data_IF_433642230714
#
_entry.id   IF_433642230714
#
_cell.length_a   1.000
_cell.length_b   1.000
_cell.length_c   1.000
_cell.angle_alpha   90.00
_cell.angle_beta   90.00
_cell.angle_gamma   90.00
#
_symmetry.space_group_name_H-M   'P 1'
#
loop_
_entity.id
_entity.type
_entity.pdbx_description
1 polymer ?
#
# COMPACT_ATOMS: atom_id res chain seq x y z
N UNK A 1 2.47 -21.47 13.32
CA UNK A 1 2.93 -22.21 11.83
C UNK A 1 2.89 -21.24 10.95
N UNK A 2 3.92 -21.30 9.81
CA UNK A 2 3.90 -19.74 9.00
C UNK A 2 3.20 -20.47 7.83
N UNK A 3 1.93 -19.64 7.42
CA UNK A 3 1.65 -20.10 6.31
C UNK A 3 2.36 -19.65 4.75
N UNK A 4 1.80 -20.00 3.94
CA UNK A 4 2.40 -19.99 2.43
C UNK A 4 1.65 -18.21 2.00
N UNK A 5 0.70 -18.20 2.20
CA UNK A 5 0.56 -16.90 2.05
C UNK A 5 0.69 -15.70 3.07
N UNK A 6 1.16 -16.03 4.09
CA UNK A 6 1.86 -14.78 4.87
C UNK A 6 4.00 -14.89 4.60
N UNK A 7 4.05 -15.90 3.74
CA UNK A 7 5.47 -15.58 3.22
C UNK A 7 5.22 -14.87 1.73
N UNK A 8 4.62 -15.36 1.28
CA UNK A 8 4.09 -14.94 0.15
C UNK A 8 4.43 -13.39 0.34
N UNK A 9 3.43 -12.68 1.01
CA UNK A 9 3.50 -11.77 1.48
C UNK A 9 4.58 -10.84 2.03
N UNK A 10 5.60 -11.40 2.40
CA UNK A 10 6.47 -11.01 2.75
C UNK A 10 7.61 -11.00 1.91
N UNK A 11 7.64 -12.03 1.05
CA UNK A 11 8.51 -11.86 -0.23
C UNK A 11 8.15 -10.37 -1.18
N UNK A 12 6.42 -10.39 -1.79
CA UNK A 12 6.29 -9.45 -2.82
C UNK A 12 6.88 -8.39 -1.50
N UNK A 13 6.78 -7.86 -0.16
CA UNK A 13 7.29 -6.62 -0.09
C UNK A 13 8.90 -6.83 0.39
N UNK A 14 9.37 -7.77 0.26
CA UNK A 14 10.44 -7.69 0.01
C UNK A 14 11.74 -6.99 -0.91
N UNK A 15 10.47 -7.16 -2.41
CA UNK A 15 10.86 -6.81 -3.63
C UNK A 15 10.49 -5.61 -3.98
N UNK A 16 10.38 -4.91 -2.65
CA UNK A 16 9.97 -3.22 -3.00
C UNK A 16 7.73 -3.42 -3.35
N UNK A 17 7.17 -4.27 -2.75
CA UNK A 17 6.22 -4.47 -2.92
C UNK A 17 5.38 -5.04 -4.39
N UNK A 18 6.65 -5.00 -5.60
CA UNK A 18 6.30 -5.98 -6.62
C UNK A 18 7.07 -6.99 -6.86
N UNK A 19 6.61 -8.08 -7.53
CA UNK A 19 7.47 -9.07 -7.71
C UNK A 19 6.74 -9.92 -8.73
N UNK A 20 7.42 -10.93 -9.18
CA UNK A 20 7.38 -11.43 -10.43
C UNK A 20 6.87 -13.46 -9.74
N UNK A 21 6.49 -13.84 -9.84
CA UNK A 21 6.00 -15.36 -9.47
C UNK A 21 6.89 -16.31 -9.36
N UNK A 22 8.23 -15.81 -10.37
CA UNK A 22 9.11 -17.06 -10.51
C UNK A 22 10.50 -15.99 -8.94
N UNK A 23 10.40 -14.62 -9.21
CA UNK A 23 11.35 -14.45 -7.57
C UNK A 23 10.54 -14.55 -6.80
N UNK A 24 9.21 -14.79 -6.42
CA UNK A 24 8.20 -14.94 -5.27
C UNK A 24 8.81 -16.62 -5.21
N UNK A 25 8.80 -17.53 -5.82
CA UNK A 25 9.10 -19.09 -5.94
C UNK A 25 10.91 -18.60 -5.21
N UNK A 26 11.87 -18.58 -6.29
CA UNK A 26 13.15 -18.00 -5.85
C UNK A 26 13.51 -17.73 -4.20
N UNK A 27 12.59 -16.99 -4.05
CA UNK A 27 12.96 -15.81 -2.73
C UNK A 27 12.61 -17.47 -1.39
N UNK A 28 11.28 -17.79 -1.99
CA UNK A 28 10.99 -19.09 -0.57
C UNK A 28 11.42 -20.04 -0.87
N UNK A 29 12.10 -20.30 -1.71
CA UNK A 29 12.74 -21.65 -2.00
C UNK A 29 13.84 -21.63 -1.14
N UNK A 30 14.87 -19.94 -1.33
CA UNK A 30 16.30 -19.83 -0.59
C UNK A 30 15.79 -19.79 1.20
N UNK A 31 14.64 -19.35 1.42
CA UNK A 31 14.21 -19.08 2.66
C UNK A 31 14.03 -20.38 3.59
N UNK A 32 13.21 -21.29 3.00
CA UNK A 32 12.09 -22.19 3.35
C UNK A 32 12.30 -23.61 2.13
N UNK A 33 13.76 -24.00 2.04
CA UNK A 33 14.09 -24.98 0.96
C UNK A 33 13.03 -26.12 1.34
N UNK A 34 12.63 -26.75 -0.05
CA UNK A 34 11.83 -28.03 -0.06
C UNK A 34 10.25 -27.62 0.73
N UNK A 35 9.57 -26.92 1.21
CA UNK A 35 8.88 -27.13 2.03
C UNK A 35 7.39 -26.38 1.12
N UNK A 36 7.37 -25.91 -0.18
CA UNK A 36 6.45 -25.67 -0.94
C UNK A 36 6.62 -25.96 -2.53
N UNK A 37 6.00 -26.41 -2.90
CA UNK A 37 6.16 -26.85 -4.28
C UNK A 37 5.77 -25.19 -5.61
N UNK A 38 6.85 -24.99 -6.54
CA UNK A 38 6.65 -23.89 -7.05
C UNK A 38 5.30 -24.43 -7.63
N UNK A 39 4.61 -25.37 -7.92
CA UNK A 39 2.99 -25.20 -8.37
C UNK A 39 2.12 -25.07 -7.69
N UNK A 40 1.68 -24.96 -6.09
CA UNK A 40 1.62 -24.88 -4.31
C UNK A 40 2.10 -22.71 -4.74
N UNK A 41 2.81 -22.13 -5.12
CA UNK A 41 3.33 -20.77 -4.80
C UNK A 41 2.58 -19.90 -5.87
N UNK A 42 2.30 -21.05 -6.95
CA UNK A 42 1.66 -20.28 -7.93
C UNK A 42 -0.05 -20.54 -7.98
N UNK A 43 -0.23 -21.06 -7.37
CA UNK A 43 -2.33 -21.22 -7.03
C UNK A 43 -2.38 -20.39 -6.24
N UNK A 44 -1.40 -20.37 -5.25
CA UNK A 44 -1.46 -19.32 -3.70
C UNK A 44 -0.80 -18.07 -4.51
N UNK A 45 -0.26 -17.48 -5.11
CA UNK A 45 -0.29 -15.99 -5.75
C UNK A 45 -1.70 -15.95 -6.35
N UNK A 46 -1.98 -16.47 -7.12
CA UNK A 46 -3.75 -16.67 -8.02
C UNK A 46 -4.58 -16.47 -7.17
N UNK A 47 -4.69 -17.01 -6.14
CA UNK A 47 -6.23 -17.00 -5.12
C UNK A 47 -5.54 -16.12 -4.02
N UNK A 48 -4.73 -14.89 -4.28
CA UNK A 48 -4.75 -14.22 -3.27
C UNK A 48 -4.94 -12.95 -3.85
N UNK A 49 -4.95 -13.22 -5.35
CA UNK A 49 -5.37 -11.91 -5.85
C UNK A 49 -6.65 -11.32 -5.73
N UNK A 50 -6.96 -9.70 -5.61
CA UNK A 50 -8.09 -8.71 -4.94
C UNK A 50 -8.74 -8.73 -6.58
N UNK A 51 -7.98 -9.03 -7.99
CA UNK A 51 -8.90 -8.70 -8.88
C UNK A 51 -8.84 -10.08 -9.80
N UNK A 52 -8.96 -10.92 -9.25
CA UNK A 52 -9.35 -12.58 -9.86
C UNK A 52 -11.00 -12.70 -9.90
N UNK A 53 -12.13 -12.90 -10.17
CA UNK A 53 -13.06 -13.86 -9.97
C UNK A 53 -13.21 -14.95 -9.94
N UNK A 54 -12.03 -16.05 -10.47
CA UNK A 54 -12.13 -17.53 -10.04
C UNK A 54 -11.70 -17.75 -8.77
N UNK A 55 -10.73 -16.62 -8.20
CA UNK A 55 -10.04 -17.33 -6.84
C UNK A 55 -11.41 -17.14 -5.94
N UNK A 56 -12.28 -16.04 -5.95
CA UNK A 56 -13.31 -15.91 -5.26
C UNK A 56 -14.25 -17.10 -5.35
N UNK A 57 -14.09 -17.93 -6.49
CA UNK A 57 -15.23 -19.23 -6.59
C UNK A 57 -14.39 -20.41 -5.88
N UNK A 58 -13.34 -20.49 -5.73
CA UNK A 58 -12.34 -21.83 -5.75
C UNK A 58 -11.61 -21.65 -4.68
N UNK A 59 -11.51 -20.79 -4.37
CA UNK A 59 -10.31 -19.50 -3.17
C UNK A 59 -11.16 -18.88 -1.94
N UNK A 60 -12.17 -18.97 -2.12
CA UNK A 60 -12.88 -18.10 -1.08
C UNK A 60 -12.84 -17.82 -0.01
N UNK A 61 -11.98 -18.49 0.86
CA UNK A 61 -11.25 -18.23 2.47
C UNK A 61 -10.02 -18.21 2.17
N UNK A 62 -9.18 -17.84 0.95
CA UNK A 62 -7.70 -17.76 1.11
C UNK A 62 -7.85 -15.45 1.10
N UNK A 63 -6.76 -15.35 1.93
CA UNK A 63 -6.78 -14.01 1.87
C UNK A 63 -6.30 -13.21 0.73
N UNK A 64 -7.27 -11.48 0.52
CA UNK A 64 -6.83 -11.28 -0.48
C UNK A 64 -6.43 -10.00 -0.46
N UNK A 65 -4.82 -9.99 -1.18
CA UNK A 65 -4.28 -8.53 -0.34
C UNK A 65 -3.15 -8.64 -1.47
N UNK A 66 -2.87 -9.19 -2.85
CA UNK A 66 -2.16 -9.01 -3.94
C UNK A 66 -2.54 -8.56 -4.63
N UNK A 67 -2.92 -7.33 -6.05
CA UNK A 67 -3.06 -6.94 -7.41
C UNK A 67 -2.21 -7.46 -8.41
N UNK A 68 -2.71 -8.28 -9.10
CA UNK A 68 -2.19 -8.97 -10.17
C UNK A 68 -2.45 -8.60 -11.53
N UNK A 69 -1.19 -7.76 -11.90
CA UNK A 69 -1.21 -6.89 -13.22
C UNK A 69 -0.94 -8.32 -14.16
N UNK A 70 -1.13 -9.28 -14.50
CA UNK A 70 -1.05 -10.14 -15.31
C UNK A 70 0.23 -10.92 -15.85
N UNK A 71 0.12 -11.99 -16.48
CA UNK A 71 1.92 -12.71 -16.92
C UNK A 71 2.65 -13.08 -15.40
N UNK A 72 1.96 -13.42 -14.31
CA UNK A 72 2.61 -13.67 -13.63
C UNK A 72 3.76 -12.46 -12.43
N UNK A 73 2.95 -11.57 -12.73
CA UNK A 73 3.81 -10.30 -12.12
C UNK A 73 2.57 -9.92 -11.33
N UNK A 74 2.97 -9.56 -9.79
CA UNK A 74 2.23 -9.48 -8.42
C UNK A 74 2.40 -8.34 -7.49
N UNK A 75 1.21 -7.17 -7.26
CA UNK A 75 1.87 -5.94 -6.78
C UNK A 75 1.32 -6.45 -5.22
N UNK A 76 1.56 -5.73 -4.01
CA UNK A 76 0.61 -5.88 -3.05
C UNK A 76 -0.18 -4.60 -3.38
N UNK A 77 -1.58 -4.89 -2.62
CA UNK A 77 -2.63 -4.21 -3.19
C UNK A 77 -3.11 -3.08 -2.31
N UNK A 78 -2.76 -1.86 -3.53
CA UNK A 78 -3.07 -1.07 -2.33
C UNK A 78 -4.50 -0.16 -3.53
N UNK A 79 -6.18 -0.07 -2.42
CA UNK A 79 -6.80 0.47 -3.21
C UNK A 79 -6.72 1.65 -3.94
N UNK A 80 -6.41 2.95 -3.30
CA UNK A 80 -5.85 4.08 -3.55
C UNK A 80 -5.28 4.37 -5.23
N UNK A 81 -3.89 3.53 -5.59
CA UNK A 81 -3.67 3.08 -6.28
C UNK A 81 -4.28 2.26 -7.58
N UNK A 82 -4.82 0.60 -7.12
CA UNK A 82 -5.13 0.16 -7.68
C UNK A 82 -6.65 0.09 -8.39
N UNK A 83 -7.18 1.04 -7.28
CA UNK A 83 -9.17 1.15 -7.70
C UNK A 83 -9.49 -0.04 -6.74
N UNK A 84 -10.71 0.19 -6.28
CA UNK A 84 -11.73 -0.34 -5.13
C UNK A 84 -12.14 -2.39 -6.15
N UNK A 85 -12.21 -2.81 -5.33
CA UNK A 85 -12.36 -4.31 -6.15
C UNK A 85 -13.31 -5.29 -5.12
N UNK A 86 -14.36 -5.50 -5.81
CA UNK A 86 -14.95 -6.88 -5.01
C UNK A 86 -15.19 -7.93 -5.63
N UNK A 87 -15.25 -8.71 -5.04
CA UNK A 87 -15.48 -10.01 -5.66
C UNK A 87 -14.61 -10.21 -7.10
N UNK A 88 -13.38 -9.90 -7.37
CA UNK A 88 -12.49 -10.01 -8.85
C UNK A 88 -12.75 -8.71 -9.40
N UNK A 89 -13.87 -8.16 -9.21
CA UNK A 89 -14.42 -6.98 -10.26
C UNK A 89 -14.52 -5.67 -9.85
N UNK A 90 -13.62 -4.57 -10.47
CA UNK A 90 -13.47 -3.23 -9.95
C UNK A 90 -14.84 -2.67 -9.68
N UNK A 91 -14.94 -2.09 -8.87
CA UNK A 91 -16.64 -1.43 -8.41
C UNK A 91 -16.14 -0.05 -8.95
N UNK A 92 -16.71 0.58 -9.86
CA UNK A 92 -16.84 1.92 -10.26
C UNK A 92 -17.59 2.68 -9.19
N UNK A 93 -17.79 3.73 -9.40
CA UNK A 93 -19.26 4.61 -8.47
C UNK A 93 -20.08 4.80 -8.94
N UNK A 94 -20.42 4.37 -10.44
CA UNK A 94 -21.42 4.31 -11.22
C UNK A 94 -22.42 3.07 -11.02
N UNK A 95 -21.73 2.34 -10.69
CA UNK A 95 -23.06 0.54 -10.01
C UNK A 95 -23.48 0.72 -8.63
N UNK A 96 -24.81 0.94 -9.19
CA UNK A 96 -25.66 0.87 -7.94
C UNK A 96 -25.76 -0.32 -7.03
N UNK A 97 -24.66 -0.42 -5.90
CA UNK A 97 -24.04 -1.64 -5.19
C UNK A 97 -25.55 -2.09 -4.98
N UNK A 98 -25.94 -3.39 -4.77
CA UNK A 98 -27.31 -3.86 -3.66
C UNK A 98 -26.55 -4.25 -2.46
N UNK A 99 -26.64 -3.11 -1.66
CA UNK A 99 -25.76 -3.27 0.32
C UNK A 99 -26.21 -4.56 0.57
N UNK A 100 -25.58 -5.64 0.26
CA UNK A 100 -26.10 -6.56 1.24
C UNK A 100 -24.45 -6.68 2.24
N UNK A 101 -24.56 -6.31 3.28
CA UNK A 101 -23.84 -6.65 4.72
C UNK A 101 -22.54 -7.53 4.53
N UNK A 102 -21.41 -6.98 4.33
CA UNK A 102 -19.87 -7.22 4.53
C UNK A 102 -19.53 -6.19 5.12
N UNK A 103 -19.69 -5.56 6.15
CA UNK A 103 -18.83 -5.08 7.12
C UNK A 103 -18.50 -5.94 8.63
N UNK A 104 -17.63 -6.90 8.59
CA UNK A 104 -17.41 -7.47 9.47
C UNK A 104 -16.30 -8.63 9.27
N UNK A 105 -15.31 -8.35 8.59
CA UNK A 105 -14.22 -9.51 8.95
C UNK A 105 -13.12 -8.91 7.95
N UNK A 106 -12.26 -7.89 8.68
CA UNK A 106 -11.26 -7.65 9.02
C UNK A 106 -10.29 -6.89 10.24
N UNK A 107 -9.60 -7.56 11.15
CA UNK A 107 -9.21 -7.21 12.35
C UNK A 107 -8.78 -5.96 12.29
N UNK A 108 -8.87 -4.84 12.56
CA UNK A 108 -8.86 -3.41 13.17
C UNK A 108 -7.53 -3.90 14.29
N UNK A 109 -6.54 -3.84 14.15
CA UNK A 109 -5.23 -3.47 15.14
C UNK A 109 -4.84 -2.45 14.94
N UNK A 110 -4.67 -1.66 16.11
CA UNK A 110 -4.19 -0.17 16.52
C UNK A 110 -4.43 1.21 15.70
N UNK A 111 -5.54 1.58 15.82
CA UNK A 111 -5.99 3.45 16.26
C UNK A 111 -5.43 3.25 17.65
N UNK A 112 -4.91 4.01 17.91
CA UNK A 112 -4.57 4.56 19.32
C UNK A 112 -5.62 5.93 19.58
N UNK A 113 -6.64 5.46 20.90
CA UNK A 113 -7.74 6.72 21.07
C UNK A 113 -7.32 8.14 20.96
N UNK A 114 -8.03 8.92 20.03
CA UNK A 114 -7.84 10.26 20.34
C UNK A 114 -8.87 10.68 20.97
N UNK A 115 -9.54 11.17 22.55
CA UNK A 115 -10.03 11.17 23.30
C UNK A 115 -11.18 12.58 22.94
N UNK A 116 -12.26 11.62 22.81
CA UNK A 116 -13.52 12.68 23.19
C UNK A 116 -13.42 14.63 23.68
N UNK A 117 -13.82 15.01 22.75
CA UNK A 117 -14.04 16.89 23.27
C UNK A 117 -15.54 16.93 22.29
N UNK A 118 -16.39 16.72 22.35
CA UNK A 118 -17.80 17.39 21.86
C UNK A 118 -17.21 18.99 22.24
N UNK A 119 -17.62 19.96 21.67
CA UNK A 119 -18.33 20.98 21.74
C UNK A 119 -19.17 21.36 20.32
N UNK A 120 -20.21 21.87 20.80
CA UNK A 120 -21.33 21.44 19.84
C UNK A 120 -21.65 22.38 18.43
N UNK A 121 -22.19 22.24 17.62
CA UNK A 121 -22.54 23.25 16.52
C UNK A 121 -24.18 23.43 16.42
N UNK A 122 -24.49 24.39 17.39
CA UNK A 122 -25.96 24.90 16.97
C UNK A 122 -25.54 26.11 16.22
N UNK A 123 -26.85 25.99 15.19
CA UNK A 123 -27.39 26.64 14.12
C UNK A 123 -27.51 28.41 14.24
N UNK A 124 -26.79 29.33 13.69
CA UNK A 124 -27.73 30.32 12.49
C UNK A 124 -27.21 30.99 11.35
N UNK A 125 -28.08 31.19 10.71
CA UNK A 125 -27.80 32.10 9.67
C UNK A 125 -27.42 33.54 9.55
N UNK A 126 -26.71 34.27 8.61
CA UNK A 126 -26.85 35.44 7.74
C UNK A 126 -25.55 36.42 8.02
N UNK A 127 -25.24 36.92 7.00
CA UNK A 127 -24.69 38.21 6.17
C UNK A 127 -24.33 39.10 7.27
N UNK A 128 -22.46 39.60 6.49
CA UNK A 128 -22.45 40.63 5.80
C UNK A 128 -21.03 40.70 5.49
N UNK A 129 -20.68 41.46 4.12
CA UNK A 129 -19.37 42.09 4.00
C UNK A 129 -19.02 43.14 4.63
N UNK A 130 -17.24 43.14 4.96
CA UNK A 130 -16.64 44.45 4.88
C UNK A 130 -15.07 44.18 5.02
N UNK A 131 -14.48 44.78 3.77
CA UNK A 131 -13.13 44.62 3.85
C UNK A 131 -12.68 45.93 4.94
N UNK A 132 -11.16 45.73 4.94
CA UNK A 132 -9.79 45.96 4.85
C UNK A 132 -8.49 45.70 5.19
N UNK A 133 -7.61 45.29 4.65
CA UNK A 133 -6.03 45.64 5.17
C UNK A 133 -5.30 45.43 6.61
N UNK A 134 -4.63 44.62 6.61
CA UNK A 134 -2.94 45.20 6.58
C UNK A 134 -1.92 44.02 7.41
N UNK A 135 -1.01 43.94 6.72
CA UNK A 135 0.17 43.63 6.80
C UNK A 135 0.90 43.17 8.60
N UNK A 136 0.97 42.18 8.87
CA UNK A 136 2.41 41.64 10.07
C UNK A 136 2.76 40.36 9.68
N UNK A 137 4.59 40.37 9.28
CA UNK A 137 5.41 39.15 9.27
C UNK A 137 5.61 38.61 10.13
N UNK A 138 5.54 37.40 10.32
CA UNK A 138 6.43 36.61 11.58
C UNK A 138 6.87 35.16 10.93
N UNK A 139 8.16 34.72 11.13
CA UNK A 139 8.96 33.96 10.67
C UNK A 139 8.70 32.52 11.02
N UNK A 140 8.95 31.60 10.21
CA UNK A 140 9.15 29.94 10.99
C UNK A 140 10.04 29.72 11.49
N UNK A 141 10.34 29.48 12.63
CA UNK A 141 10.79 28.93 14.05
C UNK A 141 10.84 27.22 13.81
N UNK A 142 11.98 26.88 13.12
CA UNK A 142 12.39 25.60 13.31
C UNK A 142 12.99 25.12 14.71
N UNK A 143 12.03 24.59 15.43
CA UNK A 143 12.35 23.73 16.22
C UNK A 143 12.78 22.17 16.16
N UNK A 144 14.28 22.34 16.21
CA UNK A 144 15.22 20.52 15.98
C UNK A 144 13.79 19.89 17.32
N UNK A 145 13.82 18.74 17.03
CA UNK A 145 13.77 17.44 17.94
C UNK A 145 15.10 16.55 17.09
N UNK A 146 16.11 16.32 17.90
CA UNK A 146 16.67 15.27 17.26
C UNK A 146 17.00 14.12 18.21
N UNK A 147 16.31 13.01 17.93
CA UNK A 147 15.98 12.08 18.29
C UNK A 147 17.38 11.26 17.47
N UNK A 148 18.13 10.70 18.17
CA UNK A 148 19.24 10.18 18.12
C UNK A 148 19.32 8.52 18.37
N UNK A 149 18.85 7.54 17.24
CA UNK A 149 19.15 6.29 17.45
C UNK A 149 18.94 5.42 16.40
N UNK A 150 19.08 5.21 15.12
CA UNK A 150 19.18 4.51 13.88
C UNK A 150 19.63 5.11 12.76
N UNK A 151 21.10 4.89 12.76
CA UNK A 151 22.00 5.85 12.15
C UNK A 151 21.88 4.43 10.47
N UNK A 152 21.10 4.53 10.38
CA UNK A 152 21.29 3.83 8.47
C UNK A 152 20.70 5.01 7.80
N UNK A 153 20.89 5.80 6.99
CA UNK A 153 20.49 6.90 6.82
C UNK A 153 19.75 6.87 5.80
N UNK A 154 18.40 7.06 5.41
CA UNK A 154 18.02 7.59 4.11
C UNK A 154 18.45 7.99 3.45
N UNK A 155 19.11 9.12 4.37
CA UNK A 155 20.10 10.48 3.40
C UNK A 155 21.46 9.51 2.40
N UNK A 156 21.84 8.74 2.81
CA UNK A 156 23.07 7.72 2.23
C UNK A 156 22.30 6.75 0.69
N UNK A 157 21.36 6.06 1.09
CA UNK A 157 20.52 6.03 0.11
C UNK A 157 19.88 7.11 -1.33
N UNK A 158 19.71 8.25 -0.59
CA UNK A 158 19.31 9.41 -1.17
C UNK A 158 19.98 9.99 -1.93
N UNK A 159 21.58 10.15 -1.77
CA UNK A 159 22.67 10.31 -2.39
C UNK A 159 22.82 9.35 -3.15
N UNK A 160 23.28 8.33 -2.74
CA UNK A 160 23.32 7.27 -4.23
C UNK A 160 22.36 7.18 -5.49
N UNK A 161 21.19 7.40 -5.15
CA UNK A 161 20.20 7.59 -5.93
C UNK A 161 20.46 8.93 -6.60
N UNK A 162 20.70 9.78 -6.25
CA UNK A 162 20.95 10.93 -7.08
C UNK A 162 22.38 11.09 -7.84
N UNK A 163 22.67 10.21 -7.18
CA UNK A 163 24.73 10.12 -8.06
C UNK A 163 24.35 9.23 -9.63
N UNK A 164 23.73 8.05 -9.38
CA UNK A 164 23.45 7.21 -10.42
C UNK A 164 22.39 7.81 -11.57
N UNK A 165 21.39 8.78 -10.80
CA UNK A 165 20.24 9.92 -11.80
C UNK A 165 21.68 10.73 -12.74
N UNK A 166 22.25 10.67 -12.22
CA UNK A 166 23.18 12.20 -12.49
C UNK A 166 24.65 11.53 -13.75
N UNK A 167 25.06 10.16 -13.62
CA UNK A 167 25.17 9.29 -14.40
C UNK A 167 24.30 8.66 -15.27
N UNK A 168 23.67 8.28 -15.46
CA UNK A 168 22.41 7.94 -16.61
C UNK A 168 22.31 9.57 -17.22
N UNK A 169 21.95 10.25 -17.12
CA UNK A 169 21.92 11.56 -17.57
C UNK A 169 23.27 12.14 -18.32
N UNK A 170 24.17 12.29 -17.73
CA UNK A 170 25.69 12.39 -18.32
C UNK A 170 25.65 11.36 -19.38
N UNK A 171 25.52 10.16 -19.07
CA UNK A 171 25.84 9.38 -20.22
C UNK A 171 25.05 9.61 -21.64
N UNK A 172 23.60 9.74 -21.34
CA UNK A 172 22.96 10.23 -22.41
C UNK A 172 22.90 11.98 -23.08
N UNK A 173 23.54 12.66 -22.15
CA UNK A 173 23.91 14.02 -23.23
C UNK A 173 25.39 13.91 -23.53
N UNK A 174 26.21 12.91 -23.57
CA UNK A 174 27.29 12.82 -24.26
C UNK A 174 27.59 12.24 -25.75
N UNK A 175 26.82 12.57 -26.26
CA UNK A 175 27.10 12.03 -28.15
C UNK A 175 26.73 13.46 -28.60
#
# INVERSE_FOLDING_TARGET
MVTLHEVIREAVISFGGVASSNEVAKYINEKYPNTWRKSSIKTCLYSCSVNNPSAYIHHASTPKFLFSHGQGIYEIYDPKKHGVWSNGVKIDETQPIQVKEVLDTYPKEDTIEINKLEVGLNEVHAVSEVKINSTEALKPTIDKVENTNNKFSFFDALKSFIAKIKFIIFLIFRI
#
